data_IF_296718396394
#
_entry.id   IF_296718396394
#
_cell.length_a   1.000
_cell.length_b   1.000
_cell.length_c   1.000
_cell.angle_alpha   90.00
_cell.angle_beta   90.00
_cell.angle_gamma   90.00
#
_symmetry.space_group_name_H-M   'P 1'
#
loop_
_entity.id
_entity.type
_entity.pdbx_description
1 polymer ?
#
# COMPACT_ATOMS: atom_id res chain seq x y z
N UNK A 1 76.18 -43.25 23.89
CA UNK A 1 75.87 -42.49 24.79
C UNK A 1 74.20 -42.08 24.17
N UNK A 2 73.54 -42.06 24.72
CA UNK A 2 72.04 -41.28 25.03
C UNK A 2 71.06 -41.36 23.97
N UNK A 3 70.23 -42.07 23.96
CA UNK A 3 69.00 -42.01 23.14
C UNK A 3 67.85 -40.82 23.52
N UNK A 4 67.49 -40.31 22.79
CA UNK A 4 65.72 -40.07 23.43
C UNK A 4 64.48 -40.65 22.74
N UNK A 5 63.63 -40.94 23.66
CA UNK A 5 62.47 -41.42 23.63
C UNK A 5 61.66 -40.16 22.57
N UNK A 6 61.19 -40.20 21.74
CA UNK A 6 60.03 -39.76 21.36
C UNK A 6 58.19 -40.19 21.09
N UNK A 7 57.71 -39.70 21.73
CA UNK A 7 56.22 -40.26 22.27
C UNK A 7 54.94 -39.46 20.84
N UNK A 8 54.77 -40.97 20.58
CA UNK A 8 53.51 -40.84 19.40
C UNK A 8 51.96 -39.92 20.15
N UNK A 9 51.87 -39.57 19.77
CA UNK A 9 50.54 -39.00 20.15
C UNK A 9 49.43 -38.82 18.94
N UNK A 10 48.66 -39.35 19.31
CA UNK A 10 47.29 -39.92 18.61
C UNK A 10 46.72 -38.61 18.55
N UNK A 11 46.75 -38.05 17.61
CA UNK A 11 45.29 -37.09 17.77
C UNK A 11 43.82 -37.60 17.24
N UNK A 12 43.19 -37.46 17.97
CA UNK A 12 41.35 -37.68 18.04
C UNK A 12 41.05 -36.42 17.42
N UNK A 13 40.48 -37.04 15.88
CA UNK A 13 39.77 -36.51 14.98
C UNK A 13 38.59 -36.22 15.25
N UNK A 14 38.56 -34.61 15.64
CA UNK A 14 36.84 -34.42 16.13
C UNK A 14 36.10 -33.86 15.21
N UNK A 15 35.35 -34.69 14.90
CA UNK A 15 34.53 -34.03 14.04
C UNK A 15 33.22 -33.18 14.13
N UNK A 16 33.75 -31.90 12.99
CA UNK A 16 33.02 -30.53 13.66
C UNK A 16 32.08 -30.52 12.45
N UNK A 17 31.98 -31.43 11.32
CA UNK A 17 31.45 -30.70 10.02
C UNK A 17 29.73 -31.06 9.59
N UNK A 18 28.92 -31.63 10.29
CA UNK A 18 27.66 -32.21 10.06
C UNK A 18 27.15 -31.18 10.51
N UNK A 19 27.56 -30.32 11.80
CA UNK A 19 26.36 -29.43 12.63
C UNK A 19 26.14 -27.69 11.68
N UNK A 20 27.55 -27.78 10.84
CA UNK A 20 27.61 -26.56 10.04
C UNK A 20 27.22 -26.43 8.94
N UNK A 21 27.47 -27.84 8.18
CA UNK A 21 26.38 -28.17 6.92
C UNK A 21 24.60 -28.10 7.19
N UNK A 22 24.48 -28.88 8.71
CA UNK A 22 22.42 -28.61 8.54
C UNK A 22 22.04 -27.42 8.72
N UNK A 23 23.19 -26.30 9.19
CA UNK A 23 22.57 -24.75 9.35
C UNK A 23 22.91 -23.90 8.67
N UNK A 24 23.87 -24.16 7.42
CA UNK A 24 23.54 -23.43 6.56
C UNK A 24 22.44 -23.74 5.28
N UNK A 25 22.13 -25.75 5.63
CA UNK A 25 20.88 -26.05 4.99
C UNK A 25 19.70 -25.60 4.98
N UNK A 26 19.74 -25.15 6.51
CA UNK A 26 18.17 -24.59 7.09
C UNK A 26 18.04 -23.21 6.74
N UNK A 27 19.19 -22.43 6.64
CA UNK A 27 19.33 -21.04 6.10
C UNK A 27 18.83 -20.84 4.86
N UNK A 28 19.35 -21.80 3.95
CA UNK A 28 19.37 -21.99 2.29
C UNK A 28 17.89 -22.26 2.19
N UNK A 29 17.24 -23.14 2.79
CA UNK A 29 15.95 -23.67 2.71
C UNK A 29 15.34 -22.44 3.26
N UNK A 30 14.91 -21.56 4.09
CA UNK A 30 14.31 -20.32 4.67
C UNK A 30 14.70 -19.35 3.39
N UNK A 31 15.65 -19.13 2.99
CA UNK A 31 15.80 -18.00 2.02
C UNK A 31 15.16 -18.70 0.56
N UNK A 32 15.26 -20.06 0.30
CA UNK A 32 14.53 -20.31 -0.71
C UNK A 32 12.80 -20.05 -0.46
N UNK A 33 12.62 -20.36 1.07
CA UNK A 33 10.99 -20.80 0.94
C UNK A 33 10.64 -19.35 0.66
N UNK A 34 11.58 -18.52 1.43
CA UNK A 34 10.76 -16.62 1.24
C UNK A 34 10.65 -16.16 -0.03
N UNK A 35 11.97 -16.34 -0.88
CA UNK A 35 11.87 -16.30 -1.92
C UNK A 35 11.04 -16.86 -3.40
N UNK A 36 10.56 -18.24 -2.79
CA UNK A 36 9.35 -18.96 -3.34
C UNK A 36 8.08 -18.47 -3.38
N UNK A 37 7.37 -18.10 -1.92
CA UNK A 37 6.49 -17.14 -1.72
C UNK A 37 6.47 -15.86 -2.35
N UNK A 38 7.56 -14.90 -2.17
CA UNK A 38 7.25 -13.49 -2.79
C UNK A 38 7.08 -14.03 -4.15
N UNK A 39 7.97 -14.70 -5.31
CA UNK A 39 7.24 -15.31 -6.76
C UNK A 39 6.27 -15.25 -6.89
N UNK A 40 5.44 -16.57 -6.15
CA UNK A 40 4.28 -16.96 -6.07
C UNK A 40 2.84 -15.24 -5.71
N UNK A 41 3.54 -14.39 -5.03
CA UNK A 41 2.51 -13.24 -4.62
C UNK A 41 2.95 -12.08 -5.85
N UNK A 42 3.91 -12.23 -6.42
CA UNK A 42 4.29 -11.35 -7.41
C UNK A 42 3.70 -11.51 -9.32
N UNK A 43 3.69 -13.31 -9.21
CA UNK A 43 3.32 -13.76 -10.66
C UNK A 43 1.30 -13.79 -9.75
N UNK A 44 0.66 -13.78 -8.64
CA UNK A 44 -0.38 -13.56 -8.29
C UNK A 44 -0.94 -11.75 -8.86
N UNK A 45 -0.30 -11.45 -8.78
CA UNK A 45 -0.32 -9.89 -8.79
C UNK A 45 -0.68 -9.65 -9.65
N UNK A 46 0.34 -10.07 -10.86
CA UNK A 46 0.35 -9.95 -12.44
C UNK A 46 -0.99 -10.23 -12.74
N UNK A 47 -1.48 -11.54 -12.39
CA UNK A 47 -2.77 -12.15 -12.58
C UNK A 47 -3.83 -11.50 -12.53
N UNK A 48 -3.83 -10.77 -11.45
CA UNK A 48 -5.26 -10.42 -11.34
C UNK A 48 -4.80 -8.38 -11.90
N UNK A 49 -3.92 -8.23 -11.44
CA UNK A 49 -4.02 -6.88 -12.48
C UNK A 49 -4.65 -7.12 -14.00
N UNK A 50 -3.87 -7.85 -14.67
CA UNK A 50 -3.86 -8.35 -16.16
C UNK A 50 -5.30 -9.40 -16.73
N UNK A 51 -5.71 -9.79 -16.05
CA UNK A 51 -6.72 -11.01 -16.15
C UNK A 51 -7.81 -11.53 -15.51
N UNK A 52 -8.09 -10.35 -13.79
CA UNK A 52 -8.87 -10.33 -12.57
C UNK A 52 -8.38 -11.52 -12.30
N UNK A 53 -9.44 -11.82 -10.59
CA UNK A 53 -9.86 -12.71 -9.94
C UNK A 53 -9.85 -14.13 -10.15
N UNK A 54 -10.98 -14.12 -11.05
CA UNK A 54 -11.76 -15.30 -11.75
C UNK A 54 -10.73 -16.47 -12.61
N UNK A 55 -9.48 -15.36 -13.50
CA UNK A 55 -8.73 -15.81 -14.08
C UNK A 55 -7.05 -16.60 -13.27
N UNK A 56 -7.33 -15.81 -12.37
CA UNK A 56 -5.92 -15.66 -11.03
C UNK A 56 -6.41 -17.33 -10.34
N UNK A 57 -6.18 -18.53 -11.22
CA UNK A 57 -5.83 -19.84 -10.49
C UNK A 57 -4.38 -20.12 -10.00
N UNK A 58 -4.49 -21.32 -8.94
CA UNK A 58 -3.10 -21.82 -8.22
C UNK A 58 -2.31 -22.38 -9.57
N UNK A 59 -2.88 -22.99 -10.81
CA UNK A 59 -2.34 -23.15 -12.29
C UNK A 59 -1.67 -22.46 -12.75
N UNK A 60 -2.50 -21.61 -13.14
CA UNK A 60 -2.23 -20.15 -13.79
C UNK A 60 -0.60 -19.45 -12.76
N UNK A 61 -0.78 -19.18 -11.57
CA UNK A 61 -0.01 -18.56 -10.87
C UNK A 61 1.31 -19.53 -10.62
N UNK A 62 1.27 -21.14 -10.99
CA UNK A 62 2.71 -22.19 -10.50
C UNK A 62 2.88 -22.13 -12.25
N UNK A 63 2.19 -21.97 -12.84
CA UNK A 63 3.05 -21.86 -14.32
C UNK A 63 3.56 -20.46 -14.95
N UNK A 64 3.05 -19.47 -14.01
CA UNK A 64 3.90 -18.00 -14.40
C UNK A 64 5.10 -18.28 -14.34
N UNK A 65 5.52 -18.66 -12.38
CA UNK A 65 6.50 -18.99 -11.75
C UNK A 65 7.52 -20.24 -12.28
N UNK A 66 7.05 -21.29 -12.97
CA UNK A 66 7.82 -22.31 -13.57
C UNK A 66 7.45 -23.41 -12.91
N UNK A 67 7.02 -23.82 -11.69
CA UNK A 67 6.86 -24.64 -10.39
C UNK A 67 5.38 -25.52 -10.86
N UNK A 68 5.87 -26.69 -10.37
CA UNK A 68 3.98 -27.54 -10.14
C UNK A 68 3.25 -27.12 -9.56
N UNK A 69 2.07 -27.19 -9.87
CA UNK A 69 0.68 -26.13 -9.29
C UNK A 69 1.07 -26.91 -7.66
N UNK A 70 0.80 -28.32 -7.43
CA UNK A 70 1.01 -28.79 -5.91
C UNK A 70 2.04 -28.23 -5.21
N UNK A 71 3.37 -27.15 -5.91
CA UNK A 71 4.24 -26.56 -4.99
C UNK A 71 3.42 -25.36 -4.53
N UNK A 72 2.54 -25.22 -5.07
CA UNK A 72 2.20 -23.58 -4.45
C UNK A 72 1.47 -24.33 -2.68
N UNK A 73 0.77 -25.28 -2.92
CA UNK A 73 0.41 -25.64 -1.20
C UNK A 73 1.28 -26.01 -0.47
N UNK A 74 2.34 -25.54 -0.63
CA UNK A 74 3.29 -25.95 0.89
C UNK A 74 3.85 -24.26 1.17
N UNK A 75 3.29 -23.27 0.19
CA UNK A 75 3.45 -21.55 0.74
C UNK A 75 2.24 -21.14 0.97
N UNK A 76 1.09 -21.17 0.74
CA UNK A 76 0.16 -21.07 0.72
C UNK A 76 -1.40 -22.01 1.02
N UNK A 77 -2.24 -21.74 1.71
CA UNK A 77 -3.39 -22.71 1.60
C UNK A 77 -4.27 -23.35 0.58
N UNK A 78 -4.35 -21.96 -0.02
CA UNK A 78 -5.55 -21.53 -1.06
C UNK A 78 -5.27 -20.40 -2.07
N UNK A 79 -6.19 -20.79 -2.94
CA UNK A 79 -6.06 -19.45 -3.62
C UNK A 79 -6.46 -17.84 -3.39
N UNK A 80 -7.17 -18.10 -2.43
CA UNK A 80 -8.00 -17.05 -1.45
C UNK A 80 -6.84 -16.22 -0.83
N UNK A 81 -6.24 -17.07 0.23
CA UNK A 81 -5.08 -16.12 0.78
C UNK A 81 -4.08 -15.70 0.21
N UNK A 82 -3.80 -16.23 -1.05
CA UNK A 82 -2.26 -15.50 -2.07
C UNK A 82 -3.13 -14.48 -2.00
N UNK A 83 -4.26 -14.13 -2.74
CA UNK A 83 -5.23 -12.96 -3.32
C UNK A 83 -5.21 -11.42 -2.08
N UNK A 84 -5.74 -12.54 -0.64
CA UNK A 84 -5.81 -11.77 0.58
C UNK A 84 -4.44 -10.76 0.57
N UNK A 85 -3.03 -11.78 0.50
CA UNK A 85 -2.01 -11.15 0.44
C UNK A 85 -1.91 -9.91 -0.49
N UNK A 86 -1.69 -10.58 -1.49
CA UNK A 86 -1.38 -9.44 -3.06
C UNK A 86 -2.21 -8.19 -2.39
N UNK A 87 -3.83 -7.81 -2.36
CA UNK A 87 -4.72 -7.10 -1.96
C UNK A 87 -4.28 -6.37 -0.89
N UNK A 88 -3.62 -6.64 0.25
CA UNK A 88 -3.75 -6.05 2.00
C UNK A 88 -2.24 -5.50 1.24
N UNK A 89 -1.42 -6.52 0.68
CA UNK A 89 0.08 -5.16 0.28
C UNK A 89 0.27 -4.65 -0.75
N UNK A 90 -0.84 -4.13 -1.18
CA UNK A 90 -1.00 -3.34 -2.60
C UNK A 90 -1.60 -2.19 -1.29
N UNK A 91 -2.57 -2.45 -0.77
CA UNK A 91 -3.11 -0.97 0.06
C UNK A 91 -1.94 -0.48 0.93
N UNK A 92 -1.72 -1.71 1.72
CA UNK A 92 -0.35 -1.48 2.78
C UNK A 92 1.19 -0.50 2.23
N UNK A 93 1.47 -0.83 1.30
CA UNK A 93 2.66 -0.04 0.13
C UNK A 93 2.11 1.25 0.09
N UNK A 94 1.02 1.86 -0.53
CA UNK A 94 0.36 3.31 -0.91
C UNK A 94 0.10 3.53 1.02
N UNK A 95 -0.51 3.10 1.72
CA UNK A 95 -0.18 3.62 3.12
C UNK A 95 1.09 4.36 3.89
N UNK A 96 1.72 2.96 3.85
CA UNK A 96 3.33 3.40 3.85
C UNK A 96 3.91 4.35 3.55
N UNK A 97 3.66 4.79 2.42
CA UNK A 97 3.93 6.08 1.31
C UNK A 97 3.18 7.10 2.01
N UNK A 98 2.15 7.00 2.11
CA UNK A 98 1.23 8.44 2.74
C UNK A 98 1.21 8.86 3.66
N UNK A 99 1.61 7.78 4.98
CA UNK A 99 2.23 8.02 6.36
C UNK A 99 3.47 8.49 6.40
N UNK A 100 4.70 7.91 5.93
CA UNK A 100 5.73 8.85 5.96
C UNK A 100 5.64 10.21 5.11
N UNK A 101 4.62 10.43 4.28
CA UNK A 101 4.89 11.74 3.85
C UNK A 101 4.22 13.00 4.56
N UNK A 102 3.09 11.93 5.29
CA UNK A 102 2.34 13.20 6.31
C UNK A 102 3.54 12.81 7.70
N UNK A 103 4.54 12.39 8.05
CA UNK A 103 5.16 12.05 9.44
C UNK A 103 6.40 13.29 8.92
N UNK A 104 6.69 13.63 7.75
CA UNK A 104 8.11 14.37 7.56
C UNK A 104 7.12 15.84 7.43
N UNK A 105 5.92 16.43 7.26
CA UNK A 105 5.34 17.81 7.42
C UNK A 105 5.98 18.42 8.67
N UNK A 106 5.89 19.48 9.00
CA UNK A 106 6.24 20.02 9.60
C UNK A 106 4.73 20.27 10.79
N UNK A 107 4.96 20.36 12.14
CA UNK A 107 3.53 20.19 13.26
C UNK A 107 2.39 21.35 12.42
N UNK A 108 3.25 22.58 11.86
CA UNK A 108 2.25 23.71 11.41
C UNK A 108 1.89 23.18 10.09
N UNK A 109 2.18 22.23 9.33
CA UNK A 109 1.40 22.13 8.11
C UNK A 109 -0.15 22.10 7.83
N UNK A 110 -0.61 23.00 6.78
CA UNK A 110 -1.54 23.14 6.56
C UNK A 110 -2.56 22.08 6.40
N UNK A 111 -3.74 22.12 6.48
CA UNK A 111 -4.60 20.84 5.55
C UNK A 111 -4.38 20.58 3.98
N UNK A 112 -4.19 22.15 3.78
CA UNK A 112 -3.64 21.90 2.15
C UNK A 112 -2.32 21.11 1.48
N UNK A 113 -1.70 21.58 2.80
CA UNK A 113 -0.32 20.41 2.44
C UNK A 113 -0.41 19.09 2.84
N UNK A 114 -1.18 19.06 3.64
CA UNK A 114 -1.14 17.88 4.09
C UNK A 114 -2.20 16.93 2.66
N UNK A 115 -2.95 17.53 2.26
CA UNK A 115 -3.90 17.04 1.42
C UNK A 115 -2.68 16.40 -0.02
N UNK A 116 -1.97 17.13 -0.32
CA UNK A 116 -0.78 17.65 -1.49
C UNK A 116 0.23 16.48 -1.23
N UNK A 117 0.59 16.57 0.21
CA UNK A 117 1.46 15.46 0.74
C UNK A 117 0.96 14.02 0.29
N UNK A 118 -0.19 13.83 1.10
CA UNK A 118 -1.23 12.31 0.86
C UNK A 118 -1.44 11.81 -0.76
N UNK A 119 -1.82 12.97 -1.62
CA UNK A 119 -2.21 12.57 -2.86
C UNK A 119 -0.69 12.46 -3.61
N UNK A 120 0.61 13.42 -3.53
CA UNK A 120 1.87 13.13 -4.38
C UNK A 120 2.53 11.91 -3.40
N UNK A 121 2.39 11.37 -2.42
CA UNK A 121 2.91 10.27 -1.98
C UNK A 121 1.83 8.82 -2.36
N UNK A 122 0.84 8.95 -2.72
CA UNK A 122 -0.19 8.07 -3.11
C UNK A 122 0.15 7.73 -4.43
N UNK A 123 -0.13 8.75 -5.34
CA UNK A 123 -0.11 8.80 -7.26
C UNK A 123 1.54 7.97 -7.35
N UNK A 124 2.72 8.65 -6.20
CA UNK A 124 4.12 8.19 -6.79
C UNK A 124 3.95 6.73 -6.46
N UNK A 125 3.73 6.11 -5.53
CA UNK A 125 3.49 5.11 -4.98
C UNK A 125 2.66 3.65 -5.73
N UNK A 126 1.51 4.62 -6.26
CA UNK A 126 0.78 3.58 -7.14
C UNK A 126 0.84 3.79 -8.84
N UNK A 127 2.29 4.48 -8.88
CA UNK A 127 2.69 4.47 -10.64
C UNK A 127 3.75 3.61 -10.51
N UNK A 128 4.57 3.61 -9.34
CA UNK A 128 6.45 3.18 -9.17
C UNK A 128 5.69 1.45 -9.14
N UNK A 129 4.65 1.51 -7.95
CA UNK A 129 4.36 -0.32 -7.19
C UNK A 129 3.29 -1.09 -7.74
N UNK A 130 3.15 -1.25 -9.54
CA UNK A 130 2.15 -1.07 -10.75
C UNK A 130 1.07 -2.38 -10.13
N UNK A 131 2.07 -3.68 -9.87
CA UNK A 131 0.60 -4.90 -10.23
C UNK A 131 0.15 -4.74 -8.89
N UNK A 132 0.90 -4.84 -8.04
CA UNK A 132 0.04 -5.19 -6.34
C UNK A 132 -0.91 -3.98 -6.09
N UNK A 133 -0.56 -2.51 -5.93
CA UNK A 133 -1.67 -1.85 -5.99
C UNK A 133 -2.75 -1.43 -7.46
N UNK A 134 -1.97 -2.02 -8.84
CA UNK A 134 -3.64 -2.16 -9.47
C UNK A 134 -4.60 -3.21 -9.45
N UNK A 135 -3.66 -4.50 -8.63
CA UNK A 135 -4.49 -5.71 -8.52
C UNK A 135 -5.17 -5.16 -7.51
N UNK A 136 -5.29 -4.65 -6.41
CA UNK A 136 -5.66 -4.28 -5.24
C UNK A 136 -6.89 -3.42 -6.08
N UNK A 137 -6.80 -2.37 -6.48
CA UNK A 137 -7.69 -1.65 -7.00
C UNK A 137 -8.80 -1.90 -8.24
N UNK A 138 -8.20 -3.03 -8.86
CA UNK A 138 -9.65 -4.02 -10.27
C UNK A 138 -9.53 -4.79 -10.02
N UNK A 139 -9.47 -5.47 -9.03
CA UNK A 139 -10.13 -6.89 -8.36
C UNK A 139 -10.89 -6.69 -7.08
N UNK A 140 -10.64 -5.69 -6.61
CA UNK A 140 -11.38 -5.88 -5.04
C UNK A 140 -13.27 -5.50 -5.27
N UNK A 141 -13.44 -5.18 -6.43
CA UNK A 141 -15.18 -5.03 -6.61
C UNK A 141 -15.20 -6.27 -6.51
N UNK A 142 -14.55 -7.31 -7.90
CA UNK A 142 -14.94 -8.48 -8.20
C UNK A 142 -14.39 -10.02 -7.27
N UNK A 143 -14.48 -9.24 -5.69
CA UNK A 143 -13.77 -10.69 -5.06
C UNK A 143 -15.53 -11.10 -4.64
N UNK A 144 -14.93 -12.46 -4.61
CA UNK A 144 -15.96 -12.83 -3.55
C UNK A 144 -16.53 -12.30 -2.06
N UNK A 145 -17.84 -12.45 -1.39
CA UNK A 145 -17.76 -11.49 -0.50
C UNK A 145 -17.18 -11.67 1.01
N UNK A 146 -16.83 -13.24 1.17
CA UNK A 146 -16.25 -13.30 2.46
C UNK A 146 -14.24 -12.85 1.71
N UNK A 147 -13.69 -13.19 1.58
CA UNK A 147 -12.19 -12.44 0.71
C UNK A 147 -12.53 -11.16 1.17
N UNK A 148 -13.65 -10.50 0.08
CA UNK A 148 -13.93 -9.06 0.37
C UNK A 148 -13.98 -8.37 1.49
N UNK A 149 -14.50 -8.71 2.21
CA UNK A 149 -14.55 -8.89 4.04
C UNK A 149 -13.46 -8.78 5.02
N UNK A 150 -12.29 -9.85 4.59
CA UNK A 150 -10.95 -9.84 5.00
C UNK A 150 -9.72 -8.89 4.70
N UNK A 151 -10.18 -7.91 3.58
CA UNK A 151 -9.39 -7.46 3.09
C UNK A 151 -9.74 -5.66 3.01
N UNK A 152 -10.88 -6.03 3.86
CA UNK A 152 -11.89 -4.57 4.03
C UNK A 152 -11.08 -3.50 5.05
N UNK A 153 -10.13 -4.53 6.52
CA UNK A 153 -9.53 -4.01 7.76
C UNK A 153 -8.50 -3.05 7.06
N UNK A 154 -7.90 -3.41 6.48
CA UNK A 154 -6.14 -2.27 6.23
C UNK A 154 -6.65 -0.79 5.14
N UNK A 155 -7.51 -1.94 4.28
CA UNK A 155 -8.36 -0.54 3.04
C UNK A 155 -9.12 0.37 3.93
N UNK A 156 -9.75 -0.11 5.30
CA UNK A 156 -10.50 1.26 6.25
C UNK A 156 -9.58 1.83 6.97
N UNK A 157 -8.48 1.74 6.92
CA UNK A 157 -7.18 2.21 8.25
C UNK A 157 -6.88 3.39 7.43
N UNK A 158 -6.55 2.95 5.58
CA UNK A 158 -5.99 3.64 5.09
C UNK A 158 -6.89 4.96 4.43
N UNK A 159 -8.42 4.44 4.38
CA UNK A 159 -9.35 5.53 4.27
C UNK A 159 -9.80 6.52 5.75
N UNK A 160 -9.32 5.66 6.49
CA UNK A 160 -9.27 6.73 7.53
C UNK A 160 -8.75 7.60 7.65
N UNK A 161 -7.16 7.86 7.08
CA UNK A 161 -6.21 8.91 6.88
C UNK A 161 -6.74 9.99 6.14
N UNK A 162 -7.28 9.33 4.76
CA UNK A 162 -7.83 10.66 3.93
C UNK A 162 -9.24 11.22 4.82
N UNK A 163 -10.34 10.56 5.41
CA UNK A 163 -11.00 11.37 6.61
C UNK A 163 -10.89 11.87 7.63
N UNK A 164 -9.32 11.67 8.00
CA UNK A 164 -8.95 13.04 9.26
C UNK A 164 -8.52 14.10 8.32
N UNK A 165 -7.87 14.32 7.16
CA UNK A 165 -7.38 15.40 6.29
C UNK A 165 -8.10 15.93 5.87
N UNK A 166 -9.64 15.30 5.41
CA UNK A 166 -10.67 16.01 5.44
C UNK A 166 -11.78 17.03 5.72
N UNK A 167 -11.38 15.95 6.85
CA UNK A 167 -12.49 16.66 7.81
C UNK A 167 -11.42 17.63 9.06
N UNK A 168 -10.37 17.58 8.71
CA UNK A 168 -9.83 19.20 9.63
C UNK A 168 -9.70 20.19 8.60
N UNK A 169 -9.65 19.87 7.30
CA UNK A 169 -9.99 21.03 6.37
C UNK A 169 -10.83 21.47 6.62
N UNK A 170 -12.32 20.61 6.68
CA UNK A 170 -13.82 21.72 6.95
C UNK A 170 -13.93 22.22 8.50
N UNK A 171 -13.38 21.81 9.23
CA UNK A 171 -13.52 22.31 10.81
C UNK A 171 -12.59 24.08 10.58
N UNK A 172 -11.41 23.47 9.58
CA UNK A 172 -10.55 24.77 9.76
C UNK A 172 -11.32 25.37 8.46
N UNK A 173 -12.29 25.77 7.88
CA UNK A 173 -13.15 26.42 7.10
C UNK A 173 -12.30 26.55 6.05
N UNK A 174 -11.57 25.53 5.49
CA UNK A 174 -11.03 25.09 3.85
C UNK A 174 -11.85 24.94 2.91
N UNK A 175 -13.45 24.79 3.59
CA UNK A 175 -14.00 23.56 3.10
C UNK A 175 -15.52 24.59 2.28
N UNK A 176 -16.63 24.74 1.53
CA UNK A 176 -18.02 25.32 1.70
C UNK A 176 -18.65 24.59 2.66
N UNK A 177 -19.49 25.21 3.84
CA UNK A 177 -20.23 24.52 4.71
C UNK A 177 -21.51 23.54 4.13
N UNK A 178 -21.66 23.39 3.02
CA UNK A 178 -22.94 22.65 2.10
C UNK A 178 -22.56 21.37 1.37
N UNK A 179 -20.95 21.64 1.42
CA UNK A 179 -20.13 20.18 1.01
C UNK A 179 -20.29 19.21 2.22
N UNK A 180 -20.27 18.26 1.74
CA UNK A 180 -20.11 17.14 2.21
C UNK A 180 -18.66 16.67 2.36
N UNK A 181 -17.44 16.50 3.60
CA UNK A 181 -16.46 15.77 3.46
C UNK A 181 -16.20 14.56 3.31
N UNK A 182 -17.20 13.45 3.59
CA UNK A 182 -17.02 12.16 2.67
C UNK A 182 -17.48 12.15 1.46
N UNK A 183 -18.47 13.20 0.48
CA UNK A 183 -18.16 13.01 -0.90
C UNK A 183 -16.78 13.89 -1.30
N UNK A 184 -16.00 14.58 -0.99
CA UNK A 184 -14.63 15.42 -1.42
C UNK A 184 -13.41 13.48 -1.05
N UNK A 185 -13.84 13.31 0.14
CA UNK A 185 -12.89 12.14 0.26
C UNK A 185 -12.98 10.66 -0.54
N UNK A 186 -14.47 10.82 -1.14
CA UNK A 186 -14.52 9.69 -2.06
C UNK A 186 -14.40 10.05 -3.26
N UNK A 187 -14.13 11.56 -3.79
CA UNK A 187 -14.14 11.84 -5.11
C UNK A 187 -12.48 11.77 -5.26
N UNK A 188 -11.90 12.25 -4.29
CA UNK A 188 -10.52 12.22 -4.03
C UNK A 188 -9.49 10.57 -4.47
N UNK A 189 -10.04 10.07 -3.65
CA UNK A 189 -9.77 8.51 -3.57
C UNK A 189 -10.33 7.68 -5.16
N UNK A 190 -11.21 8.34 -5.39
CA UNK A 190 -11.47 7.59 -6.87
C UNK A 190 -10.90 8.47 -7.91
N UNK A 191 -10.42 9.22 -7.98
CA UNK A 191 -9.33 10.43 -8.74
C UNK A 191 -8.08 9.62 -8.81
N UNK A 192 -7.20 9.60 -7.52
CA UNK A 192 -6.33 8.68 -7.05
C UNK A 192 -5.66 7.34 -7.51
N UNK A 193 -6.52 6.52 -7.38
CA UNK A 193 -7.35 5.30 -7.50
C UNK A 193 -7.15 4.66 -8.81
N UNK A 194 -8.01 6.28 -9.62
CA UNK A 194 -7.89 5.73 -11.06
C UNK A 194 -6.78 6.28 -12.07
N UNK A 195 -5.55 6.54 -11.28
CA UNK A 195 -4.57 7.67 -11.52
C UNK A 195 -3.65 6.41 -12.63
N UNK A 196 -3.32 5.45 -12.77
CA UNK A 196 -2.58 4.21 -13.91
C UNK A 196 -3.68 4.31 -15.10
N UNK A 197 -4.84 4.70 -14.90
CA UNK A 197 -5.58 4.67 -16.32
C UNK A 197 -5.33 6.14 -16.80
N UNK A 198 -5.89 7.21 -15.88
CA UNK A 198 -5.85 8.80 -17.25
C UNK A 198 -3.93 9.53 -16.82
N UNK A 199 -3.59 9.04 -15.70
CA UNK A 199 -2.00 9.77 -15.89
C UNK A 199 -0.96 8.87 -17.03
N UNK A 200 -0.05 10.39 -17.24
CA UNK A 200 0.29 10.23 -18.73
C UNK A 200 1.61 11.52 -18.57
N UNK A 201 3.07 11.08 -17.84
CA UNK A 201 4.14 11.67 -17.89
C UNK A 201 4.46 12.95 -18.04
N UNK A 202 4.12 12.94 -19.49
CA UNK A 202 4.84 13.99 -20.35
C UNK A 202 3.37 15.35 -20.18
N UNK A 203 2.38 15.44 -19.80
CA UNK A 203 1.06 16.19 -19.63
C UNK A 203 1.40 17.08 -18.38
N UNK A 204 1.78 16.37 -17.25
CA UNK A 204 2.00 17.24 -15.92
C UNK A 204 3.17 16.72 -15.33
N UNK A 205 3.45 17.24 -14.46
CA UNK A 205 4.23 16.05 -13.53
C UNK A 205 2.90 15.97 -11.69
N UNK A 206 3.17 15.22 -11.03
CA UNK A 206 2.51 14.74 -10.11
C UNK A 206 2.21 15.57 -9.06
N UNK A 207 3.54 16.55 -8.44
CA UNK A 207 3.78 17.32 -7.72
C UNK A 207 2.34 18.70 -8.17
N UNK A 208 2.08 19.29 -9.36
CA UNK A 208 0.84 19.78 -9.98
C UNK A 208 -0.29 19.14 -10.33
N UNK A 209 -0.28 18.18 -10.15
CA UNK A 209 -1.39 17.22 -10.36
C UNK A 209 -2.30 17.46 -8.41
N UNK A 210 -1.50 17.21 -7.65
CA UNK A 210 -1.66 16.86 -6.43
C UNK A 210 -1.86 18.47 -6.01
N UNK A 211 -1.02 19.35 -6.53
CA UNK A 211 -1.75 20.87 -6.26
C UNK A 211 -3.25 21.46 -7.15
N UNK A 212 -3.07 21.09 -7.79
CA UNK A 212 -4.61 21.20 -8.59
C UNK A 212 -5.45 20.53 -7.95
N UNK A 213 -5.52 19.11 -7.28
CA UNK A 213 -6.51 18.30 -6.53
C UNK A 213 -6.76 18.64 -5.58
N UNK A 214 -6.15 19.55 -4.53
CA UNK A 214 -6.06 20.10 -3.42
C UNK A 214 -6.70 21.13 -3.52
N UNK A 215 -6.48 22.29 -4.59
CA UNK A 215 -7.77 22.99 -4.64
C UNK A 215 -8.70 23.10 -5.27
N UNK A 216 -9.07 21.92 -6.19
CA UNK A 216 -10.61 21.86 -6.48
C UNK A 216 -10.96 21.26 -4.72
N UNK A 217 -10.52 20.60 -3.89
CA UNK A 217 -10.96 19.36 -3.17
C UNK A 217 -11.49 20.90 -1.92
N UNK A 218 -10.56 21.77 -1.55
CA UNK A 218 -10.45 22.80 -0.78
C UNK A 218 -11.10 24.24 -0.39
N UNK A 219 -11.02 24.18 -2.46
CA UNK A 219 -11.44 25.53 -3.41
C UNK A 219 -9.84 26.66 -3.09
N UNK A 220 -9.14 27.30 -3.72
CA UNK A 220 -8.47 28.23 -3.44
C UNK A 220 -8.31 28.83 -2.35
N UNK A 221 -7.72 28.64 -1.30
CA UNK A 221 -7.83 29.09 0.58
C UNK A 221 -8.32 30.58 0.26
N UNK A 222 -9.27 30.71 0.80
CA UNK A 222 -10.32 31.86 1.18
C UNK A 222 -9.32 32.06 2.05
N UNK A 223 -8.14 33.37 2.12
CA UNK A 223 -7.54 33.77 3.05
C UNK A 223 -8.33 35.17 2.94
N UNK A 224 -9.57 35.02 3.15
CA UNK A 224 -10.25 36.46 3.77
C UNK A 224 -11.43 35.81 4.32
N UNK A 225 -11.28 36.27 5.93
CA UNK A 225 -12.54 36.21 6.98
C UNK A 225 -13.88 37.32 5.82
N UNK A 226 -14.74 36.09 5.98
CA UNK A 226 -16.22 36.31 5.28
C UNK A 226 -16.36 37.58 6.17
N UNK A 227 -16.81 38.64 5.74
CA UNK A 227 -17.67 39.44 6.99
C UNK A 227 -19.10 38.57 7.51
N UNK A 228 -19.14 38.85 8.68
CA UNK A 228 -20.71 38.18 9.11
C UNK A 228 -21.67 39.22 8.48
N UNK A 229 -22.72 38.16 7.84
CA UNK A 229 -23.59 38.70 7.26
C UNK A 229 -24.63 39.08 8.80
N UNK A 230 -24.45 40.48 8.96
CA UNK A 230 -25.45 41.12 9.35
C UNK A 230 -27.14 40.81 8.83
N UNK A 231 -27.34 39.94 10.21
CA UNK A 231 -29.22 39.69 9.70
C UNK A 231 -29.76 41.16 10.00
N UNK A 232 -30.67 41.24 9.14
CA UNK A 232 -31.55 42.53 8.87
C UNK A 232 -32.49 42.21 10.12
N UNK A 233 -31.91 43.49 11.03
CA UNK A 233 -32.93 43.98 12.40
C UNK A 233 -34.44 44.26 11.61
N UNK A 234 -35.21 43.13 11.96
CA UNK A 234 -36.79 43.75 11.98
C UNK A 234 -36.93 44.70 12.80
N UNK A 235 -37.35 45.69 11.89
CA UNK A 235 -38.02 46.69 12.86
C UNK A 235 -39.41 46.16 13.06
N UNK A 236 -39.88 46.47 14.73
CA UNK A 236 -40.82 46.00 14.76
C UNK A 236 -41.88 47.60 14.27
N UNK A 237 -42.62 47.81 13.69
CA UNK A 237 -43.49 48.74 13.39
C UNK A 237 -44.79 48.22 14.18
N UNK A 238 -45.05 49.56 15.29
CA UNK A 238 -46.73 49.68 15.96
C UNK A 238 -47.80 49.93 15.55
#
# INVERSE_FOLDING_TARGET
MKKPVGASLKAKGISHSTGYRAKSDAKQRGIEQVGGARQILDAAAWLLRHRGYEATTTRAIASRVGIKAGSIYHHFPSKDAIVELVVNEGVRVVHEAVVAALDALPPTATPVSRLQAAITAHLLSSLEHSDYTSACIRAFAFLPDDLRRSCRVERRRYEDIWREIVLEAAEAGYMPEDVSPDAVRLMLLGAVNWAGEWYRPNRAPIDQIAASFSKLAFGAARGKSRPARRRPHKALIK
#
